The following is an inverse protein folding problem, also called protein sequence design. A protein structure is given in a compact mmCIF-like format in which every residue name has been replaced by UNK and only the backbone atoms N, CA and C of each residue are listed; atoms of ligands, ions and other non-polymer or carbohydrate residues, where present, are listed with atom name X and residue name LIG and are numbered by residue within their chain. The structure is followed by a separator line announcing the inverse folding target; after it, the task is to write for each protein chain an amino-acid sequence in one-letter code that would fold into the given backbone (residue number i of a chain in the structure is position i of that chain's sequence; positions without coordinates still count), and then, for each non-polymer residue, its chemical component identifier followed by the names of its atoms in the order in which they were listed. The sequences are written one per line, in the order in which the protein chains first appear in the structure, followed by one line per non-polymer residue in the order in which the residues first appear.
data_IF_481069852394
#
_entry.id   IF_481069852394
#
_cell.length_a   1.000
_cell.length_b   1.000
_cell.length_c   1.000
_cell.angle_alpha   90.00
_cell.angle_beta   90.00
_cell.angle_gamma   90.00
#
_symmetry.space_group_name_H-M   'P 1'
#
loop_
_entity.id
_entity.type
_entity.pdbx_description
1 polymer ?
#
# COMPACT_ATOMS: atom_id res chain seq x y z
N UNK A 1 -32.67 -28.72 28.64
CA UNK A 1 -32.79 -28.86 27.05
C UNK A 1 -32.16 -27.27 26.75
N UNK A 2 -31.69 -26.26 27.34
CA UNK A 2 -30.98 -25.19 26.91
C UNK A 2 -29.64 -24.97 27.17
N UNK A 3 -28.78 -25.93 27.45
CA UNK A 3 -27.72 -25.49 27.76
C UNK A 3 -27.01 -26.05 26.32
N UNK A 4 -26.99 -27.00 25.33
CA UNK A 4 -26.53 -26.50 24.28
C UNK A 4 -26.73 -25.73 23.34
N UNK A 5 -27.64 -24.79 23.48
CA UNK A 5 -27.34 -23.25 22.14
C UNK A 5 -26.75 -22.28 22.82
N UNK A 6 -26.83 -22.17 24.68
CA UNK A 6 -25.72 -21.77 25.12
C UNK A 6 -24.41 -21.86 24.63
N UNK A 7 -23.90 -22.83 25.11
CA UNK A 7 -22.41 -23.55 24.60
C UNK A 7 -22.07 -23.12 22.97
N UNK A 8 -22.76 -23.17 22.25
CA UNK A 8 -22.84 -22.88 21.17
C UNK A 8 -22.85 -21.61 20.56
N UNK A 9 -23.49 -20.57 21.12
CA UNK A 9 -23.53 -19.23 21.34
C UNK A 9 -21.84 -18.32 21.62
N UNK A 10 -22.00 -19.18 22.94
CA UNK A 10 -20.47 -18.55 23.74
C UNK A 10 -19.22 -19.29 22.78
N UNK A 11 -18.98 -20.23 22.14
CA UNK A 11 -17.96 -20.99 21.39
C UNK A 11 -17.89 -19.85 19.84
N UNK A 12 -19.24 -19.25 19.54
CA UNK A 12 -19.42 -18.74 18.25
C UNK A 12 -18.76 -16.66 18.52
N UNK A 13 -19.19 -16.82 19.76
CA UNK A 13 -18.65 -15.20 20.07
C UNK A 13 -17.08 -15.42 20.66
N UNK A 14 -16.44 -16.13 21.02
CA UNK A 14 -15.12 -16.65 21.40
C UNK A 14 -14.26 -16.71 19.80
N UNK A 15 -14.94 -17.19 18.88
CA UNK A 15 -14.50 -17.34 17.72
C UNK A 15 -14.82 -16.02 16.59
N UNK A 16 -15.31 -15.06 16.93
CA UNK A 16 -15.58 -13.89 16.83
C UNK A 16 -14.54 -13.17 17.30
N UNK A 17 -14.65 -13.02 18.46
CA UNK A 17 -13.23 -12.17 18.98
C UNK A 17 -11.92 -12.46 18.58
N UNK A 18 -11.44 -13.73 18.75
CA UNK A 18 -10.06 -14.36 18.29
C UNK A 18 -9.99 -14.06 16.67
N UNK A 19 -10.77 -13.87 16.19
CA UNK A 19 -11.18 -13.00 14.34
C UNK A 19 -10.16 -11.71 14.67
N UNK A 20 -11.28 -11.14 15.71
CA UNK A 20 -11.26 -9.64 15.28
C UNK A 20 -10.12 -9.13 16.06
N UNK A 21 -9.39 -9.52 17.26
CA UNK A 21 -8.03 -9.63 17.26
C UNK A 21 -6.70 -9.96 16.58
N UNK A 22 -6.91 -11.24 15.63
CA UNK A 22 -5.79 -11.59 15.07
C UNK A 22 -6.26 -10.51 13.47
N UNK A 23 -7.05 -10.06 13.29
CA UNK A 23 -7.35 -8.96 12.07
C UNK A 23 -6.59 -7.31 12.95
N UNK A 24 -6.77 -7.27 14.19
CA UNK A 24 -6.35 -6.14 15.03
C UNK A 24 -5.06 -6.23 14.86
N UNK A 25 -4.56 -7.24 15.06
CA UNK A 25 -2.57 -7.49 15.14
C UNK A 25 -2.33 -7.16 13.99
N UNK A 26 -2.99 -7.86 12.73
CA UNK A 26 -2.47 -8.05 11.02
C UNK A 26 -2.59 -6.37 10.68
N UNK A 27 -3.82 -5.67 11.51
CA UNK A 27 -3.81 -4.28 11.17
C UNK A 27 -2.92 -2.93 11.19
N UNK A 28 -2.24 -3.56 12.89
CA UNK A 28 -1.39 -2.78 13.27
C UNK A 28 -0.38 -3.22 12.80
N UNK A 29 0.13 -4.32 12.64
CA UNK A 29 1.64 -4.47 11.37
C UNK A 29 1.58 -3.59 10.32
N UNK A 30 0.60 -3.38 9.47
CA UNK A 30 0.37 -3.07 8.43
C UNK A 30 0.70 -1.53 8.43
N UNK A 31 -0.18 -0.93 9.73
CA UNK A 31 0.12 0.52 9.80
C UNK A 31 1.50 0.62 10.16
N UNK A 32 1.83 -0.02 11.05
CA UNK A 32 3.90 -0.27 11.05
C UNK A 32 4.53 0.19 10.01
N UNK A 33 4.37 -0.73 8.89
CA UNK A 33 4.76 -0.76 7.91
C UNK A 33 4.53 0.26 7.00
N UNK A 34 3.79 0.96 6.73
CA UNK A 34 3.24 1.77 6.71
C UNK A 34 4.13 3.75 7.15
N UNK A 35 4.45 3.60 8.07
CA UNK A 35 5.07 4.28 9.28
C UNK A 35 6.73 3.73 8.69
N UNK A 36 7.34 2.80 8.54
CA UNK A 36 8.45 2.75 8.78
C UNK A 36 9.22 2.02 6.80
N UNK A 37 8.53 1.61 6.49
CA UNK A 37 8.98 1.29 4.83
C UNK A 37 8.13 1.94 3.76
N UNK A 38 8.56 1.71 2.81
CA UNK A 38 8.50 1.75 1.19
C UNK A 38 7.36 0.61 1.18
N UNK A 39 5.98 1.27 0.41
CA UNK A 39 4.74 0.21 0.33
C UNK A 39 4.35 0.08 -0.83
N UNK A 40 4.42 -1.21 -1.29
CA UNK A 40 3.80 -0.98 -2.87
C UNK A 40 2.61 -1.70 -2.99
N UNK A 41 1.28 -0.94 -3.17
CA UNK A 41 0.01 -2.01 -2.90
C UNK A 41 -0.18 -1.97 -4.14
N UNK A 42 -0.94 -3.35 -4.40
CA UNK A 42 -1.49 -3.97 -5.89
C UNK A 42 -3.14 -4.53 -5.81
N UNK A 43 -3.42 -4.52 -6.81
CA UNK A 43 -4.82 -4.88 -7.02
C UNK A 43 -5.59 -4.52 -7.90
N UNK A 44 -6.92 -5.24 -8.61
CA UNK A 44 -7.08 -5.30 -9.80
C UNK A 44 -7.94 -3.58 -9.66
N UNK A 45 -8.57 -2.95 -10.71
CA UNK A 45 -9.49 -1.59 -11.02
C UNK A 45 -10.39 -2.20 -10.08
N UNK A 46 -11.03 -1.27 -9.01
CA UNK A 46 -12.02 -1.55 -7.87
C UNK A 46 -11.81 -2.29 -7.26
N UNK A 47 -10.59 -2.78 -6.66
CA UNK A 47 -10.39 -3.64 -5.51
C UNK A 47 -10.40 -2.54 -4.09
N UNK A 48 -10.38 -1.49 -4.53
CA UNK A 48 -10.02 -1.05 -2.71
C UNK A 48 -8.65 -0.50 -2.85
N UNK A 49 -7.57 -0.32 -3.76
CA UNK A 49 -6.81 0.08 -3.51
C UNK A 49 -6.14 1.41 -2.44
N UNK A 50 -6.76 2.42 -3.22
CA UNK A 50 -7.57 3.60 -2.93
C UNK A 50 -7.89 3.85 -1.09
N UNK A 51 -8.96 3.30 -1.32
CA UNK A 51 -9.31 2.96 0.20
C UNK A 51 -8.28 2.84 1.08
N UNK A 52 -7.57 1.60 0.88
CA UNK A 52 -6.55 1.18 1.82
C UNK A 52 -5.55 2.31 2.55
N UNK A 53 -5.15 3.11 1.31
CA UNK A 53 -4.47 4.21 1.39
C UNK A 53 -5.41 5.73 2.09
N UNK A 54 -6.30 5.92 1.83
CA UNK A 54 -7.25 6.63 2.80
C UNK A 54 -7.57 6.01 4.13
N UNK A 55 -7.58 4.69 4.32
CA UNK A 55 -7.65 3.93 5.94
C UNK A 55 -6.31 4.66 6.63
N UNK A 56 -5.23 4.28 6.05
CA UNK A 56 -4.03 4.57 6.45
C UNK A 56 -3.56 5.78 6.60
N UNK A 57 -3.94 7.03 5.80
CA UNK A 57 -3.97 8.12 6.04
C UNK A 57 -5.16 8.60 7.00
N UNK A 58 -5.89 7.94 7.70
CA UNK A 58 -7.42 8.14 8.53
C UNK A 58 -6.40 7.86 9.61
N UNK A 59 -5.97 6.87 9.96
CA UNK A 59 -5.50 5.96 11.14
C UNK A 59 -4.04 6.64 11.34
N UNK A 60 -3.26 6.83 10.63
CA UNK A 60 -1.58 7.68 11.37
C UNK A 60 -2.29 9.36 11.65
N UNK A 61 -3.20 10.15 10.78
CA UNK A 61 -3.58 11.68 10.57
C UNK A 61 -2.16 12.43 10.99
N UNK A 62 -1.31 12.09 9.88
CA UNK A 62 -0.21 12.58 9.97
C UNK A 62 -0.14 13.47 8.40
N UNK A 63 1.03 14.39 7.89
CA UNK A 63 0.62 15.51 6.75
C UNK A 63 1.04 14.76 5.48
N UNK A 64 1.04 14.25 4.42
CA UNK A 64 1.39 13.17 3.35
C UNK A 64 1.13 14.56 2.06
N UNK A 65 1.89 13.96 0.78
CA UNK A 65 1.96 14.28 -0.32
C UNK A 65 1.61 13.04 -1.30
N UNK A 66 0.07 13.50 -2.16
CA UNK A 66 -0.11 12.65 -3.27
C UNK A 66 -0.41 13.48 -4.34
N UNK A 67 -0.41 12.48 -5.58
CA UNK A 67 -0.80 12.66 -6.58
C UNK A 67 -2.61 13.12 -6.96
N UNK A 68 -3.28 12.69 -5.90
CA UNK A 68 -4.63 12.09 -5.44
C UNK A 68 -5.04 12.73 -4.26
N UNK A 69 -6.10 13.68 -4.51
CA UNK A 69 -6.47 13.88 -3.11
C UNK A 69 -7.55 12.67 -2.04
N UNK A 70 -6.61 12.58 -0.96
CA UNK A 70 -7.81 11.37 -0.28
C UNK A 70 -8.50 12.25 0.47
N UNK A 71 -8.79 13.39 0.61
CA UNK A 71 -9.58 14.43 1.28
C UNK A 71 -9.98 14.39 2.52
N UNK A 72 -10.52 15.37 3.61
CA UNK A 72 -11.31 14.88 4.72
C UNK A 72 -10.39 15.68 5.81
N UNK A 73 -8.98 15.90 5.74
CA UNK A 73 -8.28 16.06 6.42
C UNK A 73 -7.34 17.15 5.78
N UNK A 74 -7.22 18.78 6.56
CA UNK A 74 -7.03 19.84 6.26
C UNK A 74 -4.87 19.82 5.89
N UNK A 75 -4.78 18.94 5.82
CA UNK A 75 -3.19 18.42 6.14
C UNK A 75 -2.59 17.76 4.69
N UNK A 76 -3.64 17.65 3.68
CA UNK A 76 -3.39 17.28 2.12
C UNK A 76 -2.49 18.43 1.37
N UNK A 77 -1.47 18.30 1.16
CA UNK A 77 -0.25 18.79 0.32
C UNK A 77 -0.18 18.41 -1.16
N UNK A 78 -1.31 18.68 -2.14
CA UNK A 78 -1.58 17.84 -3.36
C UNK A 78 -0.26 18.05 -4.29
N UNK A 79 0.93 16.89 -4.51
CA UNK A 79 1.83 17.01 -5.71
C UNK A 79 0.78 17.76 -7.17
N UNK A 80 1.08 18.67 -7.45
CA UNK A 80 0.43 19.87 -8.42
C UNK A 80 0.57 19.18 -9.41
N UNK A 81 1.18 18.53 -9.99
CA UNK A 81 1.52 16.83 -11.16
C UNK A 81 1.88 15.51 -10.80
N UNK A 82 1.85 14.80 -10.87
CA UNK A 82 2.41 13.24 -10.86
C UNK A 82 3.60 13.51 -10.98
N UNK A 83 3.73 14.01 -10.33
CA UNK A 83 5.74 13.75 -10.18
C UNK A 83 6.09 13.49 -9.53
N UNK A 84 5.82 11.93 -9.01
CA UNK A 84 6.86 11.21 -8.99
C UNK A 84 7.89 11.42 -10.20
N UNK A 85 7.67 12.87 -10.64
CA UNK A 85 8.43 13.07 -12.01
C UNK A 85 9.40 13.13 -11.57
N UNK A 86 10.32 12.75 -11.88
CA UNK A 86 11.89 12.67 -12.19
C UNK A 86 12.29 14.12 -11.72
N UNK A 87 11.52 14.83 -11.66
CA UNK A 87 12.33 16.32 -12.05
C UNK A 87 12.46 16.60 -10.16
N UNK A 88 11.70 15.87 -9.62
CA UNK A 88 11.76 16.13 -7.79
C UNK A 88 12.72 15.56 -7.02
N UNK A 89 13.08 14.57 -7.97
CA UNK A 89 13.97 13.57 -7.37
C UNK A 89 15.52 13.78 -8.00
N UNK A 90 15.75 14.56 -8.96
CA UNK A 90 16.71 14.77 -10.05
C UNK A 90 18.50 15.00 -9.18
N UNK A 91 18.68 15.20 -8.48
CA UNK A 91 19.37 15.57 -7.86
C UNK A 91 20.79 14.97 -7.52
N UNK A 92 21.04 14.16 -8.37
CA UNK A 92 22.88 13.46 -8.24
C UNK A 92 23.78 14.65 -8.94
N UNK A 93 24.55 15.48 -8.10
CA UNK A 93 25.49 16.56 -8.95
C UNK A 93 26.63 15.87 -8.65
N UNK A 94 27.41 15.45 -9.51
CA UNK A 94 28.79 15.04 -9.45
C UNK A 94 28.90 13.88 -8.10
N UNK A 95 28.20 13.05 -8.49
CA UNK A 95 28.23 11.63 -7.79
C UNK A 95 27.34 11.55 -6.40
N UNK A 96 27.15 12.72 -6.27
CA UNK A 96 26.40 13.08 -4.87
C UNK A 96 24.81 13.73 -4.92
N UNK A 97 24.16 12.97 -3.75
CA UNK A 97 22.81 13.23 -3.52
C UNK A 97 22.53 14.58 -3.06
N UNK A 98 21.97 15.27 -4.00
CA UNK A 98 21.74 16.01 -3.41
C UNK A 98 20.30 16.96 -2.61
N UNK A 99 20.20 16.78 -1.95
CA UNK A 99 18.62 17.28 -1.44
C UNK A 99 18.01 18.18 -1.78
N UNK A 100 16.73 18.10 -2.34
CA UNK A 100 15.95 19.62 -2.79
C UNK A 100 15.39 20.51 -1.35
N UNK A 101 15.71 21.53 -1.62
CA UNK A 101 15.24 22.10 -0.37
C UNK A 101 13.65 22.34 -0.07
N UNK A 102 13.44 22.59 -1.19
CA UNK A 102 11.99 23.05 -1.49
C UNK A 102 10.53 22.64 -1.56
N UNK A 103 10.34 21.41 -1.83
CA UNK A 103 9.72 20.64 -2.60
C UNK A 103 8.69 19.88 -1.38
N UNK A 104 9.79 19.10 -0.65
CA UNK A 104 9.01 18.15 0.51
C UNK A 104 9.75 18.76 2.18
N UNK A 105 8.46 18.51 2.38
CA UNK A 105 8.79 18.48 4.28
C UNK A 105 9.54 17.26 4.74
N UNK A 106 10.78 17.51 5.32
CA UNK A 106 10.87 16.42 6.00
C UNK A 106 9.94 15.47 6.56
N UNK A 107 9.89 13.92 7.14
CA UNK A 107 8.99 13.52 7.88
C UNK A 107 7.40 13.75 7.71
N UNK A 108 7.38 13.70 6.21
CA UNK A 108 5.93 13.70 5.36
C UNK A 108 5.97 12.25 4.17
N UNK A 109 5.39 11.86 4.72
CA UNK A 109 4.95 10.32 3.82
C UNK A 109 4.54 10.84 2.03
N UNK A 110 4.92 10.23 1.10
CA UNK A 110 3.83 10.53 -0.48
C UNK A 110 3.43 9.09 -0.62
N UNK A 111 2.57 9.19 -1.11
CA UNK A 111 1.42 8.68 -1.98
C UNK A 111 1.11 8.46 -3.05
N UNK A 112 1.74 7.59 -3.71
CA UNK A 112 1.44 7.86 -5.62
C UNK A 112 0.43 6.82 -5.77
N UNK A 113 -0.62 7.30 -6.44
CA UNK A 113 -1.88 6.31 -6.69
C UNK A 113 -1.08 5.83 -8.75
N UNK A 114 -1.98 4.98 -8.75
CA UNK A 114 -1.41 4.21 -10.42
C UNK A 114 0.17 5.00 -10.99
N UNK A 115 1.34 4.25 -9.85
CA UNK A 115 2.60 4.44 -10.59
C UNK A 115 2.35 3.84 -12.11
N UNK A 116 1.52 2.48 -12.16
CA UNK A 116 2.01 2.16 -13.66
C UNK A 116 1.22 2.68 -14.57
N UNK A 117 0.95 3.78 -14.30
CA UNK A 117 0.07 4.57 -15.40
C UNK A 117 1.35 5.69 -15.57
N UNK A 118 1.93 6.42 -14.73
CA UNK A 118 3.24 7.33 -14.81
C UNK A 118 4.27 6.90 -15.29
N UNK A 119 4.59 5.90 -14.76
CA UNK A 119 6.17 4.78 -14.61
C UNK A 119 6.19 3.16 -14.54
N UNK A 120 5.53 3.23 -15.91
CA UNK A 120 5.02 1.90 -16.20
C UNK A 120 6.52 0.72 -16.85
N UNK A 121 6.08 -0.42 -16.32
CA UNK A 121 7.46 -1.42 -16.44
C UNK A 121 7.75 -1.22 -18.11
N UNK A 122 7.30 -1.63 -19.11
CA UNK A 122 7.20 -1.56 -20.20
C UNK A 122 8.25 -0.38 -20.89
N UNK A 123 8.37 0.83 -20.13
CA UNK A 123 9.25 2.03 -20.74
C UNK A 123 10.73 2.09 -19.57
N UNK A 124 10.95 0.99 -18.71
CA UNK A 124 12.23 0.56 -18.00
C UNK A 124 13.13 1.05 -18.43
N UNK A 125 13.95 0.72 -19.61
CA UNK A 125 15.09 1.58 -20.27
C UNK A 125 14.94 2.87 -20.27
N UNK A 126 13.87 3.38 -21.38
CA UNK A 126 13.65 4.76 -21.32
C UNK A 126 13.70 5.67 -19.88
N UNK A 127 12.74 4.85 -18.93
CA UNK A 127 13.18 5.50 -17.65
C UNK A 127 14.85 5.46 -16.94
N UNK A 128 14.72 4.48 -17.40
CA UNK A 128 16.80 4.78 -16.51
C UNK A 128 17.68 6.09 -17.14
N UNK A 129 16.98 6.02 -18.68
CA UNK A 129 18.25 7.39 -19.16
C UNK A 129 17.16 8.42 -18.68
N UNK A 130 16.12 8.74 -18.92
CA UNK A 130 15.41 9.99 -18.07
C UNK A 130 15.49 10.12 -16.59
N UNK A 131 15.50 9.28 -15.89
CA UNK A 131 15.29 9.53 -14.52
C UNK A 131 16.32 8.53 -13.73
N UNK A 132 17.75 8.52 -13.66
CA UNK A 132 18.89 7.75 -13.38
C UNK A 132 19.20 7.47 -11.92
N UNK A 133 18.56 8.81 -11.55
CA UNK A 133 18.45 9.04 -9.80
C UNK A 133 17.44 8.22 -9.07
N UNK A 134 16.32 8.07 -9.78
CA UNK A 134 14.91 8.31 -9.22
C UNK A 134 15.27 6.16 -8.06
N UNK A 135 15.62 5.64 -8.66
CA UNK A 135 15.99 4.29 -7.95
C UNK A 135 16.77 4.70 -6.53
N UNK A 136 17.69 5.24 -6.88
CA UNK A 136 18.53 5.41 -5.82
C UNK A 136 17.83 6.48 -4.83
N UNK A 137 17.23 7.11 -5.29
CA UNK A 137 16.02 7.92 -4.41
C UNK A 137 15.10 7.72 -3.65
N UNK A 138 14.30 6.33 -4.34
CA UNK A 138 13.06 5.77 -3.67
C UNK A 138 14.03 5.21 -2.55
N UNK A 139 14.78 4.12 -2.89
CA UNK A 139 15.90 3.74 -1.93
C UNK A 139 16.07 4.15 -0.91
N UNK A 140 16.61 5.63 -0.67
CA UNK A 140 17.46 6.41 0.32
C UNK A 140 16.09 7.29 0.82
N UNK A 141 14.69 7.33 0.42
CA UNK A 141 13.77 8.32 0.91
C UNK A 141 14.01 8.49 2.26
N UNK A 142 14.03 7.27 2.71
CA UNK A 142 13.80 7.81 4.47
C UNK A 142 15.01 8.35 5.32
N UNK A 143 16.16 8.16 4.42
CA UNK A 143 17.62 8.69 4.74
C UNK A 143 17.68 10.35 4.57
N UNK A 144 17.08 10.27 3.38
CA UNK A 144 17.22 11.93 2.66
C UNK A 144 16.20 12.63 3.69
N UNK A 145 14.76 12.58 3.65
CA UNK A 145 14.13 12.82 3.93
C UNK A 145 13.16 12.52 4.86
N UNK A 146 13.15 11.63 6.02
CA UNK A 146 12.69 11.02 6.77
C UNK A 146 10.98 10.65 6.70
N UNK A 147 11.41 10.23 5.14
CA UNK A 147 9.84 10.11 4.12
C UNK A 147 9.60 8.36 4.01
N UNK A 148 8.70 7.82 4.10
CA UNK A 148 8.45 7.50 2.89
C UNK A 148 7.81 7.23 1.72
N UNK A 149 7.74 6.48 0.37
CA UNK A 149 6.98 6.57 -0.61
C UNK A 149 6.40 5.12 -0.47
N UNK A 150 4.89 5.40 -0.49
CA UNK A 150 3.79 4.50 -0.93
C UNK A 150 3.46 4.72 -2.33
N UNK A 151 3.36 3.13 -3.05
CA UNK A 151 2.67 3.48 -4.73
C UNK A 151 2.04 2.52 -4.69
N UNK A 152 0.60 3.10 -5.59
CA UNK A 152 -0.33 1.53 -5.60
C UNK A 152 -0.26 1.76 -7.28
N UNK A 153 -0.36 0.12 -7.66
CA UNK A 153 -0.38 0.39 -8.90
C UNK A 153 -1.98 -1.09 -9.09
N UNK A 154 -2.24 -1.16 -10.42
CA UNK A 154 -3.19 -2.61 -10.82
C UNK A 154 -2.50 -3.90 -10.79
N UNK A 155 -1.75 -3.84 -11.08
CA UNK A 155 -0.78 -4.99 -11.29
C UNK A 155 0.59 -4.55 -10.38
N UNK A 156 1.10 -5.66 -9.66
CA UNK A 156 2.48 -5.43 -8.87
C UNK A 156 4.10 -5.57 -10.31
N UNK A 157 3.33 -6.09 -11.49
CA UNK A 157 4.42 -6.01 -12.53
C UNK A 157 4.24 -5.18 -13.37
N UNK A 158 3.45 -3.97 -13.51
CA UNK A 158 2.73 -2.86 -14.15
C UNK A 158 4.25 -1.92 -14.12
N UNK A 159 4.32 -1.55 -12.77
CA UNK A 159 5.07 -0.76 -12.31
C UNK A 159 6.62 -0.88 -12.55
N UNK A 160 7.30 0.52 -12.48
CA UNK A 160 8.63 0.41 -13.21
C UNK A 160 9.58 -0.39 -11.91
N UNK A 161 10.05 -1.33 -13.03
CA UNK A 161 11.24 -2.64 -11.79
C UNK A 161 11.87 -2.05 -11.08
N UNK A 162 12.99 -1.26 -10.95
CA UNK A 162 13.43 -0.52 -9.88
C UNK A 162 12.70 0.01 -9.13
N UNK A 163 11.63 0.55 -9.25
CA UNK A 163 11.11 0.87 -7.62
C UNK A 163 10.05 -0.22 -7.17
N UNK A 164 9.52 -0.98 -7.81
CA UNK A 164 8.40 -2.08 -7.22
C UNK A 164 9.55 -3.21 -6.34
N UNK A 165 10.89 -3.22 -7.20
CA UNK A 165 11.95 -4.76 -6.59
C UNK A 165 12.38 -3.46 -5.19
N UNK A 166 12.56 -2.55 -5.04
CA UNK A 166 13.45 -1.47 -3.91
C UNK A 166 12.31 -1.30 -3.17
N UNK A 167 10.66 -1.55 -3.01
CA UNK A 167 10.04 -1.85 -1.95
C UNK A 167 9.80 -2.45 -0.62
N UNK A 168 10.14 -2.26 0.35
CA UNK A 168 10.39 -2.93 1.34
C UNK A 168 9.41 -4.51 1.90
N UNK A 169 8.00 -3.54 1.47
CA UNK A 169 6.79 -4.39 1.82
C UNK A 169 5.52 -4.18 0.18
N UNK A 170 5.38 -5.33 0.41
CA UNK A 170 4.04 -5.28 -0.50
C UNK A 170 2.29 -5.93 -0.31
N UNK A 171 1.58 -5.17 -0.59
CA UNK A 171 0.06 -5.79 -0.13
C UNK A 171 -0.66 -5.32 -1.40
N UNK A 172 -1.30 -6.77 -1.76
CA UNK A 172 -2.25 -7.38 -2.48
C UNK A 172 -3.59 -7.57 -2.42
N UNK A 173 -4.58 -6.06 -2.71
CA UNK A 173 -5.66 -6.06 -2.38
C UNK A 173 -6.35 -7.00 -3.13
N UNK A 174 -7.25 -7.48 -2.67
CA UNK A 174 -7.85 -8.82 -3.31
C UNK A 174 -9.31 -8.28 -3.80
N UNK A 175 -9.72 -8.17 -2.95
CA UNK A 175 -11.50 -7.60 -3.19
C UNK A 175 -11.60 -6.66 -1.95
N UNK A 176 -12.76 -5.72 -2.46
CA UNK A 176 -13.65 -4.87 -1.05
C UNK A 176 -15.49 -5.72 -1.45
N UNK A 177 -15.64 -5.89 -0.59
CA UNK A 177 -17.00 -5.85 0.09
C UNK A 177 -18.31 -4.44 0.15
N UNK A 178 -19.01 -4.20 -0.07
CA UNK A 178 -20.37 -3.22 0.05
C UNK A 178 -21.35 -3.67 0.88
N UNK A 179 -21.34 -3.50 2.34
CA UNK A 179 -22.40 -3.56 3.16
C UNK A 179 -23.35 -2.60 3.66
N UNK A 180 -24.57 -2.14 3.08
CA UNK A 180 -25.25 -0.92 3.03
C UNK A 180 -24.06 0.33 2.96
N UNK A 181 -23.77 1.31 4.10
CA UNK A 181 -22.48 2.18 4.17
C UNK A 181 -21.05 1.48 4.67
N UNK A 182 -20.96 0.36 4.84
CA UNK A 182 -19.60 -0.26 5.46
C UNK A 182 -19.04 -0.99 3.95
N UNK A 183 -17.84 -0.94 3.89
CA UNK A 183 -16.86 -1.61 3.18
C UNK A 183 -15.89 -2.29 4.13
N UNK A 184 -15.69 -3.18 3.32
CA UNK A 184 -14.39 -4.51 3.70
C UNK A 184 -14.01 -4.66 2.60
N UNK A 185 -12.71 -3.99 3.08
CA UNK A 185 -11.62 -4.53 2.26
C UNK A 185 -11.01 -5.86 2.68
N UNK A 186 -10.23 -6.66 1.63
CA UNK A 186 -10.06 -7.56 1.91
C UNK A 186 -8.32 -7.42 1.21
N UNK A 187 -7.46 -8.01 2.43
CA UNK A 187 -5.59 -7.58 1.65
C UNK A 187 -4.71 -9.12 2.20
N UNK A 188 -4.06 -9.25 1.32
CA UNK A 188 -2.91 -9.81 1.71
C UNK A 188 -1.35 -9.09 2.35
N UNK A 189 -0.30 -9.15 2.68
CA UNK A 189 0.73 -8.50 3.28
C UNK A 189 1.85 -9.70 2.49
N UNK A 190 2.65 -9.17 2.33
CA UNK A 190 3.82 -9.66 1.91
C UNK A 190 5.27 -8.67 2.52
N UNK A 191 5.82 -9.93 2.81
CA UNK A 191 7.50 -9.19 2.90
C UNK A 191 8.59 -9.43 1.52
N UNK A 192 7.68 -10.57 0.99
CA UNK A 192 8.65 -10.63 -0.26
C UNK A 192 7.98 -10.32 -1.56
N UNK A 193 8.70 -9.97 -2.44
CA UNK A 193 8.59 -9.79 -3.77
C UNK A 193 7.56 -10.49 -4.51
N UNK A 194 9.01 -11.82 -4.41
CA UNK A 194 8.03 -12.84 -5.43
C UNK A 194 7.43 -13.65 -4.93
N UNK A 195 6.58 -13.53 -3.36
CA UNK A 195 5.74 -13.90 -2.80
C UNK A 195 4.08 -13.67 -3.26
N UNK A 196 4.70 -12.18 -3.26
CA UNK A 196 3.30 -11.22 -3.74
C UNK A 196 2.79 -11.46 -5.06
N UNK A 197 4.30 -11.62 -6.03
CA UNK A 197 3.92 -11.67 -7.53
C UNK A 197 3.33 -12.71 -7.68
N UNK A 198 3.30 -14.15 -7.56
CA UNK A 198 3.12 -15.50 -7.15
C UNK A 198 1.94 -15.56 -6.69
N UNK A 199 1.63 -14.64 -6.03
CA UNK A 199 -0.29 -14.70 -5.27
C UNK A 199 -0.47 -15.35 -4.30
N UNK A 200 1.34 -16.06 -3.73
CA UNK A 200 1.20 -17.05 -2.62
C UNK A 200 -0.24 -16.54 -1.77
N UNK A 201 -0.82 -17.88 -0.77
CA UNK A 201 -1.75 -17.43 -0.20
C UNK A 201 -1.19 -17.51 1.51
N UNK A 202 -1.84 -16.93 2.28
CA UNK A 202 -1.01 -16.92 3.56
C UNK A 202 -1.52 -18.64 4.05
N UNK A 203 -0.41 -19.34 4.70
CA UNK A 203 -0.72 -20.61 5.46
C UNK A 203 -1.91 -20.32 6.30
N UNK A 204 -2.73 -21.36 6.17
CA UNK A 204 -3.96 -21.25 7.09
C UNK A 204 -3.51 -21.66 8.21
N UNK A 205 -3.22 -21.28 9.50
CA UNK A 205 -3.02 -21.56 10.61
C UNK A 205 -4.55 -22.53 10.82
N UNK A 206 -4.16 -23.70 10.30
CA UNK A 206 -5.31 -24.77 11.01
C UNK A 206 -5.19 -24.68 12.56
N UNK A 207 -5.85 -24.44 13.07
CA UNK A 207 -5.97 -24.56 15.17
C UNK A 207 -6.01 -25.88 15.24
N UNK A 208 -6.01 -26.79 14.21
CA UNK A 208 -6.05 -28.32 14.50
C UNK A 208 -4.72 -28.88 13.90
N UNK A 209 -3.43 -28.68 13.93
CA UNK A 209 -3.04 -30.01 13.72
C UNK A 209 -2.28 -30.33 12.64
N UNK A 210 -2.15 -29.99 11.20
CA UNK A 210 -1.82 -30.68 9.85
C UNK A 210 -0.53 -30.03 9.43
N UNK A 211 0.42 -29.10 10.48
CA UNK A 211 1.69 -28.32 10.28
C UNK A 211 2.48 -28.72 11.31
N UNK A 212 3.71 -29.17 11.34
CA UNK A 212 4.47 -29.37 12.22
C UNK A 212 5.37 -28.26 12.32
N UNK A 213 6.22 -27.39 13.29
CA UNK A 213 6.59 -26.37 13.34
C UNK A 213 7.74 -26.14 12.56
N UNK A 214 8.58 -27.11 12.28
CA UNK A 214 9.44 -27.31 11.10
C UNK A 214 8.83 -26.50 9.66
N UNK A 215 8.14 -27.35 9.51
CA UNK A 215 7.38 -27.11 7.93
C UNK A 215 6.69 -25.71 7.85
N UNK A 216 6.37 -24.97 8.94
CA UNK A 216 5.98 -23.61 9.20
C UNK A 216 7.26 -22.89 8.99
N UNK A 217 8.44 -23.05 9.72
CA UNK A 217 9.38 -22.44 9.47
C UNK A 217 9.64 -22.70 7.87
N UNK A 218 9.91 -23.39 7.77
CA UNK A 218 10.67 -23.57 5.99
C UNK A 218 9.55 -22.61 5.45
N UNK A 219 8.26 -22.77 5.43
CA UNK A 219 7.21 -22.15 4.41
C UNK A 219 7.83 -20.27 4.65
N UNK A 220 7.73 -20.24 6.13
CA UNK A 220 8.46 -18.55 6.49
C UNK A 220 10.08 -18.06 5.58
N UNK A 221 10.85 -19.57 5.83
CA UNK A 221 12.07 -18.81 5.06
C UNK A 221 11.98 -19.25 3.38
N UNK A 222 10.94 -19.89 2.97
CA UNK A 222 11.24 -19.75 1.60
C UNK A 222 10.06 -18.49 0.65
N UNK A 223 9.06 -18.26 1.04
CA UNK A 223 7.86 -17.43 1.03
C UNK A 223 8.17 -15.98 1.83
N UNK A 224 8.81 -15.84 3.04
CA UNK A 224 8.54 -14.83 4.29
C UNK A 224 7.25 -15.03 4.69
N UNK A 225 6.92 -13.53 5.40
CA UNK A 225 5.12 -14.09 6.44
C UNK A 225 4.60 -13.32 5.09
N UNK A 226 3.25 -13.63 5.62
CA UNK A 226 2.43 -13.73 4.34
C UNK A 226 1.22 -13.59 5.72
N UNK A 227 0.34 -11.95 5.65
CA UNK A 227 -0.62 -11.81 6.45
C UNK A 227 -2.23 -11.63 5.55
N UNK A 228 -3.00 -12.28 5.80
CA UNK A 228 -4.51 -11.42 5.48
C UNK A 228 -5.07 -10.84 6.59
N UNK A 229 -5.66 -9.89 5.71
CA UNK A 229 -5.90 -8.45 6.82
C UNK A 229 -7.52 -8.43 6.25
N UNK A 230 -8.07 -7.49 7.49
CA UNK A 230 -9.49 -7.03 6.86
C UNK A 230 -9.53 -5.41 7.25
N UNK A 231 -9.73 -4.36 6.48
CA UNK A 231 -10.21 -3.16 6.76
C UNK A 231 -11.65 -3.02 6.93
N UNK A 232 -12.39 -1.83 7.63
CA UNK A 232 -13.52 -1.72 7.59
C UNK A 232 -13.53 -0.06 7.95
N UNK A 233 -14.17 0.22 6.55
CA UNK A 233 -14.71 1.40 6.38
C UNK A 233 -15.73 1.95 6.38
N UNK A 234 -15.87 3.38 6.89
CA UNK A 234 -17.81 4.13 6.63
C UNK A 234 -17.49 4.66 5.09
N UNK A 235 -18.95 4.58 4.14
CA UNK A 235 -19.10 5.25 3.16
C UNK A 235 -18.50 7.25 3.38
N UNK A 236 -18.98 7.51 5.14
CA UNK A 236 -19.07 8.69 5.12
C UNK A 236 -17.36 9.53 5.45
N UNK A 237 -16.60 8.43 5.71
CA UNK A 237 -14.91 8.27 5.92
C UNK A 237 -14.15 8.26 4.20
N UNK A 238 -15.05 7.97 3.70
CA UNK A 238 -14.29 8.02 1.71
C UNK A 238 -14.49 9.42 1.48
N UNK A 239 -12.96 9.85 1.35
CA UNK A 239 -12.95 11.36 0.45
C UNK A 239 -12.29 11.33 -0.47
N UNK A 240 -11.71 10.36 -1.00
CA UNK A 240 -11.12 10.24 -2.29
C UNK A 240 -12.02 10.20 -3.75
N UNK A 241 -11.77 11.27 -5.14
CA UNK A 241 -12.31 10.73 -5.84
C UNK A 241 -11.67 10.49 -6.90
N UNK A 242 -12.73 8.87 -6.85
CA UNK A 242 -12.27 8.32 -8.15
C UNK A 242 -11.95 8.10 -9.30
N UNK A 243 -12.72 9.68 -9.87
CA UNK A 243 -12.56 10.35 -11.32
C UNK A 243 -11.36 11.28 -11.01
N UNK A 244 -10.81 11.35 -10.14
CA UNK A 244 -9.73 12.88 -10.06
C UNK A 244 -8.71 12.10 -10.84
N UNK A 245 -7.94 11.07 -11.38
CA UNK A 245 -7.17 10.41 -12.15
C UNK A 245 -7.98 10.79 -13.75
N UNK A 246 -9.54 10.50 -13.99
CA UNK A 246 -9.67 10.85 -15.10
C UNK A 246 -9.81 12.52 -15.63
N UNK A 247 -10.32 13.14 -14.64
CA UNK A 247 -10.50 15.05 -14.22
C UNK A 247 -8.77 15.06 -15.12
N UNK A 248 -7.36 15.04 -14.35
CA UNK A 248 -6.66 15.75 -14.81
C UNK A 248 -6.23 15.33 -15.76
N UNK A 249 -6.13 13.64 -16.51
CA UNK A 249 -5.60 13.53 -17.45
C UNK A 249 -6.89 14.35 -18.81
N UNK A 250 -8.39 14.43 -18.35
CA UNK A 250 -8.94 15.72 -19.40
C UNK A 250 -8.63 17.31 -19.60
N UNK A 251 -8.27 17.10 -18.38
CA UNK A 251 -7.82 18.66 -18.32
C UNK A 251 -6.34 19.08 -19.06
N UNK A 252 -5.61 18.08 -19.34
CA UNK A 252 -4.08 17.80 -19.99
C UNK A 252 -4.47 17.88 -21.13
N UNK A 253 -5.16 17.53 -21.65
CA UNK A 253 -6.14 17.05 -23.81
C UNK A 253 -6.42 18.83 -23.88
N UNK A 254 -7.15 19.16 -23.25
CA UNK A 254 -7.50 20.73 -23.50
C UNK A 254 -6.81 21.82 -23.60
N UNK A 255 -4.96 21.69 -23.19
CA UNK A 255 -4.62 22.47 -23.22
C UNK A 255 -3.53 22.13 -24.45
N UNK A 256 -3.68 21.18 -25.19
CA UNK A 256 -3.15 21.11 -26.75
C UNK A 256 -3.85 21.08 -27.58
#
# INVERSE_FOLDING_TARGET
MYIIPIIIVAILIIVVIVWFIGNAITNSNTLWNFKHCNVLVAGKKGSGKDMLFQWVINKRRDYYYSNISYGGHRKVIKLKEVSCAPNDYNHIVNDQIVKQPHKFKEGKDIYVSDIGVYLPSYMDSKLYKEFPSMPVLYALSRHLYDSNIHCNTQNIERGWKALREQADFYIIVKRTYKLGHLFITKYYSYENYESARRGIKPMKARILNKFSKAEYDKYIAENGEIRKGYIFQWKRKLYYDTRAMEKILLKGRRKN
#
